data_IF_088416081764
#
_entry.id   IF_088416081764
#
_cell.length_a   1.000
_cell.length_b   1.000
_cell.length_c   1.000
_cell.angle_alpha   90.00
_cell.angle_beta   90.00
_cell.angle_gamma   90.00
#
_symmetry.space_group_name_H-M   'P 1'
#
loop_
_entity.id
_entity.type
_entity.pdbx_description
1 polymer ?
#
# COMPACT_ATOMS: atom_id res chain seq x y z
N UNK A 1 4.13 28.31 5.90
CA UNK A 1 5.30 28.91 3.93
C UNK A 1 5.17 26.99 3.67
N UNK A 2 4.77 26.39 3.22
CA UNK A 2 4.61 24.97 2.81
C UNK A 2 5.71 24.92 1.49
N UNK A 3 6.54 24.38 2.06
CA UNK A 3 7.56 24.11 0.66
C UNK A 3 7.05 23.13 -0.22
N UNK A 4 6.82 22.89 -1.08
CA UNK A 4 6.63 22.22 -1.89
C UNK A 4 7.78 21.02 -2.85
N UNK A 5 8.29 20.28 -2.28
CA UNK A 5 8.99 19.09 -2.98
C UNK A 5 8.81 18.29 -3.55
N UNK A 6 8.73 18.50 -4.71
CA UNK A 6 8.23 17.25 -5.91
C UNK A 6 9.49 16.29 -5.74
N UNK A 7 8.56 15.03 -5.12
CA UNK A 7 9.21 14.16 -4.99
C UNK A 7 8.95 13.08 -5.88
N UNK A 8 9.20 13.51 -7.30
CA UNK A 8 9.02 12.40 -8.55
C UNK A 8 10.32 11.38 -8.32
N UNK A 9 10.04 10.27 -7.72
CA UNK A 9 11.49 9.30 -7.84
C UNK A 9 10.37 7.93 -8.18
N UNK A 10 10.17 7.87 -9.26
CA UNK A 10 9.94 6.25 -9.51
C UNK A 10 11.07 5.33 -10.03
N UNK A 11 12.04 5.11 -8.58
CA UNK A 11 13.04 4.16 -9.58
C UNK A 11 12.69 2.91 -9.63
N UNK A 12 12.57 2.28 -10.67
CA UNK A 12 12.31 1.11 -11.55
C UNK A 12 13.98 0.14 -11.13
N UNK A 13 14.29 -0.08 -9.90
CA UNK A 13 15.45 -1.06 -9.82
C UNK A 13 14.97 -2.54 -9.97
N UNK A 14 15.72 -3.13 -11.48
CA UNK A 14 15.61 -4.59 -12.08
C UNK A 14 16.48 -5.08 -11.05
N UNK A 15 16.45 -6.76 -11.03
CA UNK A 15 17.22 -7.80 -10.86
C UNK A 15 16.19 -8.63 -11.34
N UNK A 16 16.64 -9.40 -12.38
CA UNK A 16 16.73 -10.55 -13.11
C UNK A 16 15.82 -11.76 -12.49
N UNK A 17 14.94 -12.40 -12.99
CA UNK A 17 15.35 -13.59 -13.51
C UNK A 17 13.47 -13.82 -14.78
N UNK A 18 13.69 -14.70 -16.03
CA UNK A 18 13.13 -14.61 -17.15
C UNK A 18 11.60 -14.88 -16.69
N UNK A 19 10.42 -13.76 -16.97
CA UNK A 19 9.14 -14.63 -17.08
C UNK A 19 8.38 -13.08 -17.66
N UNK A 20 7.87 -12.94 -18.96
CA UNK A 20 7.10 -11.64 -19.01
C UNK A 20 7.17 -10.69 -18.51
N UNK A 21 8.06 -9.68 -19.28
CA UNK A 21 8.38 -8.21 -19.04
C UNK A 21 7.17 -7.89 -19.44
N UNK A 22 5.57 -7.32 -18.60
CA UNK A 22 4.82 -6.19 -18.79
C UNK A 22 5.78 -4.96 -18.33
N UNK A 23 6.53 -4.18 -19.38
CA UNK A 23 7.12 -2.70 -19.19
C UNK A 23 5.38 -2.11 -18.94
N UNK A 24 5.14 -1.54 -17.75
CA UNK A 24 4.07 -0.16 -17.33
C UNK A 24 4.64 0.26 -18.49
N UNK A 25 4.08 1.02 -20.17
CA UNK A 25 4.30 2.01 -20.84
C UNK A 25 3.64 2.70 -19.63
N UNK A 26 4.25 4.38 -19.68
CA UNK A 26 3.75 5.43 -18.96
C UNK A 26 2.11 5.10 -19.61
N UNK A 27 1.47 4.74 -19.09
CA UNK A 27 0.07 4.57 -19.97
C UNK A 27 -0.44 6.25 -19.28
N UNK A 28 -1.33 7.05 -20.00
CA UNK A 28 -1.92 8.41 -19.51
C UNK A 28 -2.70 8.29 -18.37
N UNK A 29 -2.82 7.28 -17.67
CA UNK A 29 -3.46 6.36 -15.97
C UNK A 29 -2.54 7.17 -15.04
N UNK A 30 -1.56 6.77 -15.04
CA UNK A 30 -0.42 7.17 -13.96
C UNK A 30 0.03 8.61 -14.05
N UNK A 31 -0.30 9.10 -15.12
CA UNK A 31 -0.21 10.75 -15.14
C UNK A 31 -1.20 11.34 -14.58
N UNK A 32 -2.45 10.48 -14.08
CA UNK A 32 -3.32 11.06 -13.61
C UNK A 32 -3.65 11.26 -11.97
N UNK A 33 -2.37 10.59 -11.13
CA UNK A 33 -2.69 9.72 -10.18
C UNK A 33 -1.11 10.79 -9.61
N UNK A 34 -1.26 11.52 -8.61
CA UNK A 34 -0.20 12.48 -8.07
C UNK A 34 0.05 11.57 -6.54
N UNK A 35 1.04 11.08 -5.93
CA UNK A 35 1.48 10.59 -4.73
C UNK A 35 2.18 12.00 -3.93
N UNK A 36 1.73 11.94 -3.01
CA UNK A 36 2.51 12.77 -2.18
C UNK A 36 2.93 12.36 -0.36
N UNK A 37 3.87 12.46 0.05
CA UNK A 37 3.92 12.27 1.09
C UNK A 37 3.51 13.31 2.06
N UNK A 38 2.79 13.20 3.29
CA UNK A 38 2.44 14.29 4.43
C UNK A 38 3.86 14.17 5.48
N UNK A 39 4.17 15.16 5.45
CA UNK A 39 5.91 14.52 6.73
C UNK A 39 4.52 15.74 8.05
N UNK A 40 4.58 15.43 8.93
CA UNK A 40 3.85 16.07 10.54
C UNK A 40 5.43 16.44 11.15
N UNK A 41 5.75 17.53 11.08
CA UNK A 41 6.52 18.18 12.05
C UNK A 41 6.27 18.90 13.02
N UNK A 42 6.12 18.69 14.70
CA UNK A 42 6.83 17.61 15.30
C UNK A 42 5.92 16.11 15.31
N UNK A 43 6.62 15.72 15.39
CA UNK A 43 5.71 14.33 15.42
C UNK A 43 6.01 13.92 17.04
N UNK A 44 5.03 13.69 17.61
CA UNK A 44 4.94 12.80 19.21
C UNK A 44 4.40 11.26 19.04
N UNK A 45 4.81 10.12 20.33
CA UNK A 45 4.32 9.28 20.29
C UNK A 45 4.54 8.21 18.83
N UNK A 46 3.80 6.87 19.10
CA UNK A 46 3.38 6.20 17.94
C UNK A 46 3.39 6.95 16.72
N UNK A 47 2.81 8.43 16.61
CA UNK A 47 2.56 8.57 15.29
C UNK A 47 3.56 9.14 14.66
N UNK A 48 4.94 8.99 14.95
CA UNK A 48 6.13 9.28 14.22
C UNK A 48 6.50 7.73 14.12
N UNK A 49 5.71 6.66 13.87
CA UNK A 49 6.63 5.57 13.70
C UNK A 49 5.45 5.36 11.96
N UNK A 50 4.66 6.16 11.18
CA UNK A 50 3.96 6.18 10.66
C UNK A 50 4.07 7.69 9.50
N UNK A 51 4.15 7.03 8.54
CA UNK A 51 4.27 8.19 7.22
C UNK A 51 2.76 7.55 6.19
N UNK A 52 2.27 9.10 5.91
CA UNK A 52 1.13 9.11 5.12
C UNK A 52 1.09 9.54 3.91
N UNK A 53 0.95 9.18 2.94
CA UNK A 53 0.37 9.33 1.95
C UNK A 53 -1.04 9.90 1.19
N UNK A 54 -0.65 11.09 0.26
CA UNK A 54 -2.14 11.33 -0.47
C UNK A 54 -2.06 11.19 -1.75
N UNK A 55 -2.39 10.34 -2.12
CA UNK A 55 -3.04 9.93 -3.46
C UNK A 55 -4.12 10.92 -4.11
N UNK A 56 -3.43 11.66 -4.69
CA UNK A 56 -4.77 12.78 -5.56
C UNK A 56 -5.19 12.43 -7.20
N UNK A 57 -6.48 12.29 -7.13
CA UNK A 57 -6.44 12.29 -8.33
C UNK A 57 -6.70 13.16 -9.11
N UNK A 58 -6.04 13.59 -10.81
CA UNK A 58 -6.15 14.73 -10.94
C UNK A 58 -7.24 15.04 -12.17
N UNK A 59 -8.05 14.43 -12.46
CA UNK A 59 -9.06 14.19 -12.80
C UNK A 59 -10.23 14.37 -12.36
N UNK A 60 -10.61 13.59 -11.14
CA UNK A 60 -11.75 13.98 -10.38
C UNK A 60 -11.91 14.56 -9.76
N UNK A 61 -10.43 15.57 -9.06
CA UNK A 61 -10.21 15.76 -7.50
C UNK A 61 -10.43 15.40 -6.33
N UNK A 62 -10.47 13.78 -6.55
CA UNK A 62 -10.39 13.11 -5.30
C UNK A 62 -8.89 12.88 -4.50
N UNK A 63 -9.27 12.71 -3.51
CA UNK A 63 -8.07 12.62 -2.25
C UNK A 63 -8.03 11.36 -1.20
N UNK A 64 -7.69 10.85 -2.04
CA UNK A 64 -7.10 9.11 -1.52
C UNK A 64 -6.14 9.48 -0.34
N UNK A 65 -6.02 9.21 1.41
CA UNK A 65 -5.01 8.98 2.10
C UNK A 65 -4.73 7.59 2.96
N UNK A 66 -3.95 7.42 2.96
CA UNK A 66 -2.96 5.94 3.32
C UNK A 66 -1.99 6.37 4.40
N UNK A 67 -2.09 5.82 5.28
CA UNK A 67 -0.99 5.30 6.33
C UNK A 67 -0.17 3.80 5.95
N UNK A 68 1.05 4.26 6.12
CA UNK A 68 2.25 2.70 6.44
C UNK A 68 3.28 3.76 7.64
N UNK A 69 3.54 1.91 7.99
CA UNK A 69 4.80 2.24 8.64
C UNK A 69 6.45 2.73 7.85
N UNK A 70 7.12 3.70 8.59
CA UNK A 70 7.84 4.50 8.43
C UNK A 70 9.09 3.34 7.36
N UNK A 71 9.37 2.53 8.21
CA UNK A 71 10.31 1.82 7.66
C UNK A 71 10.16 1.33 5.84
N UNK A 72 8.77 1.52 5.66
CA UNK A 72 8.11 1.40 4.02
C UNK A 72 7.70 2.85 3.59
N UNK A 73 8.28 3.70 3.07
CA UNK A 73 8.59 4.86 2.70
C UNK A 73 8.32 5.37 1.24
N UNK A 74 8.05 3.89 0.34
CA UNK A 74 7.75 3.54 -0.82
C UNK A 74 6.08 4.12 -0.91
N UNK A 75 5.54 4.40 -1.91
CA UNK A 75 4.57 3.98 -2.12
C UNK A 75 4.27 3.04 -3.61
N UNK A 76 3.78 2.10 -3.41
CA UNK A 76 3.94 0.75 -4.58
C UNK A 76 2.90 1.14 -5.07
N UNK A 77 2.68 1.34 -6.72
CA UNK A 77 0.97 1.76 -7.28
C UNK A 77 1.38 -0.03 -8.59
N UNK A 78 0.36 -0.40 -8.92
CA UNK A 78 0.26 -1.64 -9.92
C UNK A 78 -0.94 -1.64 -10.61
N UNK A 79 -0.77 -2.12 -11.22
CA UNK A 79 -1.63 -2.95 -12.03
C UNK A 79 -2.08 -4.42 -12.41
N UNK A 80 -2.77 -5.07 -11.58
CA UNK A 80 -2.57 -6.69 -11.09
C UNK A 80 -3.51 -6.91 -11.98
N UNK A 81 -4.57 -6.39 -12.85
CA UNK A 81 -5.37 -7.27 -13.69
C UNK A 81 -5.14 -6.56 -14.87
N UNK A 82 -4.15 -5.78 -15.36
CA UNK A 82 -3.67 -5.32 -17.01
C UNK A 82 -5.29 -4.42 -16.82
N UNK A 83 -6.15 -4.04 -16.15
CA UNK A 83 -7.37 -3.34 -16.68
C UNK A 83 -7.25 -1.77 -17.02
N UNK A 84 -6.16 -1.45 -16.56
CA UNK A 84 -5.78 0.03 -16.95
C UNK A 84 -6.09 0.65 -15.28
N UNK A 85 -6.63 0.02 -14.64
CA UNK A 85 -6.90 0.63 -12.90
C UNK A 85 -5.45 0.47 -12.67
N UNK A 86 -5.04 1.54 -11.59
CA UNK A 86 -4.39 1.75 -10.26
C UNK A 86 -4.62 0.92 -9.34
N UNK A 87 -3.75 0.17 -8.99
CA UNK A 87 -4.06 -0.58 -8.01
C UNK A 87 -3.32 -0.56 -6.78
N UNK A 88 -3.50 -0.37 -5.51
CA UNK A 88 -2.84 0.04 -3.99
C UNK A 88 -2.87 -1.04 -3.25
N UNK A 89 -1.70 -1.64 -2.57
CA UNK A 89 -1.51 -2.80 -1.25
C UNK A 89 -1.05 -1.99 -0.16
N UNK A 90 -2.57 -2.01 0.27
CA UNK A 90 -1.94 -1.43 2.13
C UNK A 90 -1.08 -2.32 2.84
N UNK A 91 -0.94 -1.85 3.82
CA UNK A 91 -0.38 -2.70 5.10
C UNK A 91 -0.71 -2.14 6.02
N UNK A 92 -1.66 -3.13 6.49
CA UNK A 92 -1.78 -2.62 8.19
C UNK A 92 -1.67 -3.60 9.24
N UNK A 93 -1.32 -2.76 10.65
CA UNK A 93 -1.01 -4.03 11.54
C UNK A 93 -1.62 -3.80 12.96
N UNK A 94 -1.78 -5.36 13.51
CA UNK A 94 -2.39 -5.52 14.47
C UNK A 94 -1.27 -6.30 15.45
N UNK A 95 -1.22 -5.94 17.00
CA UNK A 95 -0.75 -6.59 17.41
C UNK A 95 -0.63 -6.15 18.73
N UNK A 96 0.76 -5.64 19.62
CA UNK A 96 1.25 -5.24 21.08
C UNK A 96 3.23 -4.64 20.19
N UNK A 97 3.16 -3.62 20.56
CA UNK A 97 4.67 -3.08 20.08
C UNK A 97 5.69 -4.33 21.17
N UNK A 98 5.28 -5.39 22.06
CA UNK A 98 6.26 -5.72 23.21
C UNK A 98 6.08 -7.43 22.51
N UNK A 99 4.98 -7.27 21.67
CA UNK A 99 5.01 -9.23 20.79
C UNK A 99 4.26 -9.75 22.30
N UNK A 100 3.18 -9.59 23.32
CA UNK A 100 2.82 -10.11 24.10
C UNK A 100 1.79 -10.95 23.54
N UNK A 101 1.19 -10.28 22.42
CA UNK A 101 -0.18 -10.87 21.70
C UNK A 101 0.46 -11.69 20.23
N UNK A 102 0.17 -12.28 19.54
CA UNK A 102 0.32 -12.59 17.58
C UNK A 102 0.67 -11.23 17.35
N UNK A 103 1.40 -10.74 16.55
CA UNK A 103 1.10 -9.60 15.28
C UNK A 103 0.74 -10.38 13.98
N UNK A 104 -0.30 -8.97 13.32
CA UNK A 104 -0.58 -9.91 12.54
C UNK A 104 0.15 -8.66 11.47
N UNK A 105 0.36 -8.90 9.98
CA UNK A 105 0.36 -8.03 9.15
C UNK A 105 -0.27 -8.44 8.05
N UNK A 106 -1.56 -7.33 8.11
CA UNK A 106 -2.21 -7.73 6.64
C UNK A 106 -2.35 -6.97 5.62
N UNK A 107 -2.20 -7.07 4.64
CA UNK A 107 -1.86 -6.55 3.13
C UNK A 107 -3.23 -6.96 2.18
N UNK A 108 -4.04 -5.38 2.18
CA UNK A 108 -5.56 -5.20 1.72
C UNK A 108 -5.10 -5.07 0.10
N UNK A 109 -5.95 -5.12 -1.06
CA UNK A 109 -6.18 -4.63 -2.20
C UNK A 109 -6.91 -3.41 -2.39
N UNK A 110 -6.66 -2.83 -2.29
CA UNK A 110 -7.58 -1.20 -3.04
C UNK A 110 -7.34 -0.77 -4.41
N UNK A 111 -8.79 -0.39 -5.01
CA UNK A 111 -8.08 -0.32 -6.72
C UNK A 111 -8.96 1.50 -6.40
N UNK A 112 -8.39 2.21 -7.43
CA UNK A 112 -9.05 3.12 -8.54
C UNK A 112 -10.33 2.69 -9.03
N UNK A 113 -11.90 3.72 -8.32
CA UNK A 113 -13.00 3.68 -9.24
C UNK A 113 -12.91 4.43 -10.12
N UNK A 114 -13.96 4.86 -10.89
CA UNK A 114 -14.27 5.39 -11.91
C UNK A 114 -14.37 7.19 -10.86
N UNK A 115 -14.94 7.36 -9.88
CA UNK A 115 -14.67 8.21 -9.01
C UNK A 115 -13.19 9.22 -8.53
N UNK A 116 -12.21 8.12 -9.06
CA UNK A 116 -10.80 8.35 -8.69
C UNK A 116 -10.73 8.18 -6.88
N UNK A 117 -12.08 7.30 -6.04
CA UNK A 117 -11.64 7.08 -4.77
C UNK A 117 -11.17 5.45 -4.87
N UNK A 118 -10.07 5.39 -4.17
CA UNK A 118 -9.42 3.77 -4.14
C UNK A 118 -10.65 3.09 -2.78
N UNK A 119 -11.37 1.99 -3.42
CA UNK A 119 -12.02 1.40 -2.57
C UNK A 119 -10.90 -0.49 -2.75
N UNK A 120 -11.72 -0.64 -1.22
CA UNK A 120 -11.14 -2.36 -0.86
C UNK A 120 -11.91 -3.22 -1.97
N UNK A 121 -10.93 -3.94 -2.43
CA UNK A 121 -11.67 -4.89 -3.40
C UNK A 121 -11.96 -6.25 -2.71
N UNK A 122 -12.80 -6.74 -3.03
CA UNK A 122 -13.77 -7.98 -2.70
C UNK A 122 -13.77 -9.15 -3.84
N UNK A 123 -14.36 -9.96 -3.08
CA UNK A 123 -14.78 -11.42 -3.94
C UNK A 123 -15.86 -11.08 -3.96
N UNK A 124 -16.81 -12.09 -4.72
CA UNK A 124 -18.25 -12.43 -5.20
C UNK A 124 -19.06 -12.13 -3.71
N UNK A 125 -18.46 -12.65 -2.73
CA UNK A 125 -18.74 -13.16 -1.60
C UNK A 125 -18.88 -12.13 -0.48
N UNK A 126 -18.22 -10.77 -0.97
CA UNK A 126 -17.95 -9.88 0.22
C UNK A 126 -16.38 -9.99 0.59
N UNK A 127 -15.86 -10.84 0.89
CA UNK A 127 -14.47 -11.27 1.28
C UNK A 127 -13.45 -10.05 0.43
N UNK A 128 -12.83 -9.22 1.33
CA UNK A 128 -11.35 -8.63 0.66
C UNK A 128 -10.18 -9.35 0.77
N UNK A 129 -10.09 -9.35 -0.54
CA UNK A 129 -9.02 -9.77 -0.75
C UNK A 129 -7.34 -9.07 0.13
N UNK A 130 -7.08 -10.18 0.29
CA UNK A 130 -5.79 -10.14 1.48
C UNK A 130 -4.65 -11.32 1.75
N UNK A 131 -3.90 -10.56 1.92
CA UNK A 131 -3.21 -11.46 2.89
C UNK A 131 -2.73 -11.52 4.09
N UNK A 132 -2.93 -11.94 5.04
CA UNK A 132 -2.27 -12.04 6.66
C UNK A 132 -1.30 -12.72 6.64
N UNK A 133 -0.55 -12.10 7.63
CA UNK A 133 1.07 -12.82 8.07
C UNK A 133 1.30 -12.95 9.21
N UNK A 134 0.99 -13.72 10.25
CA UNK A 134 1.07 -14.04 12.03
C UNK A 134 2.16 -14.28 12.31
N UNK A 135 2.76 -13.51 13.13
CA UNK A 135 4.03 -13.77 13.46
C UNK A 135 3.55 -14.13 15.11
N UNK A 136 4.72 -14.76 15.67
CA UNK A 136 4.66 -15.37 17.55
C UNK A 136 6.29 -14.96 17.87
N UNK A 137 6.64 -13.59 18.07
CA UNK A 137 7.85 -13.22 18.39
C UNK A 137 8.37 -13.64 19.50
N UNK A 138 7.46 -13.83 20.82
CA UNK A 138 7.94 -14.34 22.29
C UNK A 138 7.52 -15.70 22.09
N UNK A 139 6.73 -16.38 21.64
CA UNK A 139 6.49 -17.62 21.61
C UNK A 139 7.29 -18.54 20.42
N UNK A 140 8.56 -19.31 21.22
CA UNK A 140 9.24 -20.16 20.14
C UNK A 140 8.40 -21.35 20.31
N UNK A 141 7.37 -21.69 20.58
CA UNK A 141 6.49 -22.59 20.44
C UNK A 141 5.56 -22.96 18.86
N UNK A 142 5.22 -21.53 18.55
CA UNK A 142 4.66 -21.47 17.41
C UNK A 142 5.46 -21.19 16.20
N UNK A 143 4.80 -21.28 14.98
CA UNK A 143 5.17 -21.34 13.76
C UNK A 143 4.39 -19.98 13.10
N UNK A 144 4.91 -19.01 12.18
CA UNK A 144 4.67 -17.78 11.68
C UNK A 144 3.54 -18.83 10.76
N UNK A 145 2.55 -17.92 10.61
CA UNK A 145 1.40 -18.37 9.68
C UNK A 145 0.83 -17.21 8.67
N UNK A 146 0.42 -17.90 7.50
CA UNK A 146 0.19 -16.97 6.27
C UNK A 146 -1.26 -17.22 5.89
N UNK A 147 -2.24 -16.30 6.07
CA UNK A 147 -3.86 -16.80 5.09
C UNK A 147 -3.47 -15.39 4.07
N UNK A 148 -3.70 -16.62 2.90
CA UNK A 148 -4.27 -15.75 1.80
C UNK A 148 -5.73 -15.85 0.97
N UNK A 149 -6.05 -14.70 0.41
CA UNK A 149 -7.22 -14.70 0.20
C UNK A 149 -7.19 -13.76 -1.06
N UNK A 150 -6.47 -14.01 -2.13
CA UNK A 150 -5.88 -12.91 -3.13
C UNK A 150 -6.62 -13.46 -5.02
N UNK A 151 -6.34 -12.22 -5.11
CA UNK A 151 -6.87 -12.59 -6.52
C UNK A 151 -6.28 -13.17 -7.38
N UNK A 152 -6.54 -13.79 -8.02
CA UNK A 152 -6.35 -15.37 -9.12
C UNK A 152 -6.16 -14.50 -10.78
#
# INVERSE_FOLDING_TARGET
MITWELCAIVEVQSSVSNTVRSRLTVTEQVAKVIPAVINFGPCVGLGCSVSYFLIYDVATKSKNFFGTFRNNESLELFDFLNDSKVDYVSKTFNGDAHGSSPMEFIYELYSREANGNFTEQKDDNGRAYQIKHITYPNDSTKTEELEEHWIK
#
